data_IF_534512666277
#
_entry.id   IF_534512666277
#
_cell.length_a   1.000
_cell.length_b   1.000
_cell.length_c   1.000
_cell.angle_alpha   90.00
_cell.angle_beta   90.00
_cell.angle_gamma   90.00
#
_symmetry.space_group_name_H-M   'P 1'
#
loop_
_entity.id
_entity.type
_entity.pdbx_description
1 polymer ?
#
# COMPACT_ATOMS: atom_id res chain seq x y z
N UNK A 1 2.05 -8.18 -18.79
CA UNK A 1 1.26 -7.86 -17.79
C UNK A 1 1.72 -7.22 -16.57
N UNK A 2 1.52 -5.79 -15.69
CA UNK A 2 2.16 -5.17 -15.05
C UNK A 2 1.87 -5.91 -13.57
N UNK A 3 2.93 -6.05 -12.71
CA UNK A 3 2.59 -6.41 -11.48
C UNK A 3 2.27 -5.31 -10.17
N UNK A 4 1.13 -4.88 -10.55
CA UNK A 4 0.40 -3.72 -9.56
C UNK A 4 0.70 -3.91 -8.31
N UNK A 5 1.05 -4.97 -7.43
CA UNK A 5 1.35 -5.00 -5.80
C UNK A 5 3.05 -5.09 -5.74
N UNK A 6 3.79 -5.45 -6.82
CA UNK A 6 5.24 -4.46 -7.27
C UNK A 6 5.44 -3.49 -7.20
N UNK A 7 4.91 -2.83 -8.10
CA UNK A 7 4.97 -1.25 -8.73
C UNK A 7 4.59 -0.40 -7.11
N UNK A 8 3.40 -0.74 -6.72
CA UNK A 8 3.15 -0.36 -5.14
C UNK A 8 4.51 -0.47 -4.26
N UNK A 9 5.10 -1.42 -4.02
CA UNK A 9 6.15 -1.92 -3.19
C UNK A 9 7.18 -1.18 -3.49
N UNK A 10 7.50 -0.81 -4.57
CA UNK A 10 8.79 -0.13 -4.99
C UNK A 10 8.50 0.92 -5.31
N UNK A 11 7.20 1.81 -4.95
CA UNK A 11 6.78 3.64 -4.79
C UNK A 11 6.55 3.52 -2.78
N UNK A 12 6.49 2.58 -2.77
CA UNK A 12 7.38 3.00 -0.79
C UNK A 12 8.25 3.08 -0.80
N UNK A 13 9.15 1.90 -1.34
CA UNK A 13 10.74 1.66 -0.96
C UNK A 13 11.72 2.94 -1.68
N UNK A 14 11.28 3.45 -2.66
CA UNK A 14 11.67 4.51 -3.30
C UNK A 14 11.25 5.57 -3.16
N UNK A 15 10.53 5.99 -2.03
CA UNK A 15 9.39 6.98 -1.17
C UNK A 15 9.22 8.04 -2.50
N UNK A 16 8.70 7.16 -3.46
CA UNK A 16 8.03 8.32 -5.06
C UNK A 16 7.06 7.28 -5.73
N UNK A 17 6.02 8.24 -5.35
CA UNK A 17 4.86 7.69 -6.35
C UNK A 17 4.19 8.02 -7.37
N UNK A 18 4.93 8.80 -8.24
CA UNK A 18 4.67 9.47 -9.27
C UNK A 18 4.67 8.30 -10.10
N UNK A 19 4.96 6.77 -10.32
CA UNK A 19 4.73 6.23 -11.30
C UNK A 19 3.41 5.03 -11.00
N UNK A 20 3.02 5.91 -9.80
CA UNK A 20 1.55 4.77 -9.90
C UNK A 20 0.45 5.86 -10.30
N UNK A 21 0.31 6.73 -10.81
CA UNK A 21 -0.90 7.70 -10.82
C UNK A 21 -1.40 7.03 -11.83
N UNK A 22 -0.95 6.50 -13.17
CA UNK A 22 -1.51 6.15 -14.79
C UNK A 22 -2.25 4.34 -14.00
N UNK A 23 -1.61 4.05 -13.04
CA UNK A 23 -2.29 2.59 -12.93
C UNK A 23 -3.28 2.95 -11.49
N UNK A 24 -3.71 4.00 -11.50
CA UNK A 24 -4.59 3.80 -10.46
C UNK A 24 -6.15 4.38 -11.13
N UNK A 25 -7.65 3.32 -10.68
CA UNK A 25 -8.46 3.33 -11.75
C UNK A 25 -8.76 5.19 -10.94
N UNK A 26 -10.02 5.45 -12.06
CA UNK A 26 -10.42 6.74 -11.67
C UNK A 26 -11.28 6.83 -10.33
N UNK A 27 -11.96 5.91 -10.14
CA UNK A 27 -12.26 5.97 -9.18
C UNK A 27 -11.78 4.76 -7.69
N UNK A 28 -10.55 5.41 -7.71
CA UNK A 28 -9.50 4.04 -6.93
C UNK A 28 -10.03 4.28 -5.51
N UNK A 29 -10.50 3.41 -4.43
CA UNK A 29 -10.47 3.96 -3.19
C UNK A 29 -9.72 3.66 -2.31
N UNK A 30 -8.96 4.23 -1.50
CA UNK A 30 -8.26 4.14 -0.23
C UNK A 30 -8.61 3.91 0.97
N UNK A 31 -8.51 3.28 1.75
CA UNK A 31 -9.55 3.07 2.80
C UNK A 31 -8.31 2.42 4.54
N UNK A 32 -8.61 2.89 5.18
CA UNK A 32 -7.59 2.51 6.63
C UNK A 32 -8.26 2.42 7.48
N UNK A 33 -7.87 1.28 8.39
CA UNK A 33 -8.32 0.90 9.61
C UNK A 33 -8.37 1.79 11.13
N UNK A 34 -7.35 2.84 10.86
CA UNK A 34 -7.05 3.96 11.41
C UNK A 34 -7.70 5.31 11.04
N UNK A 35 -8.19 5.40 9.98
CA UNK A 35 -9.26 6.61 9.41
C UNK A 35 -10.57 5.81 9.36
N UNK A 36 -11.52 6.74 9.66
CA UNK A 36 -12.97 6.36 9.46
C UNK A 36 -13.65 6.85 8.07
N UNK A 37 -12.31 7.84 7.27
CA UNK A 37 -13.30 8.17 6.34
C UNK A 37 -12.31 7.67 4.79
N UNK A 38 -12.79 7.04 3.74
CA UNK A 38 -11.93 6.52 2.56
C UNK A 38 -12.19 7.76 1.75
N UNK A 39 -11.04 7.54 0.74
CA UNK A 39 -10.85 8.24 0.04
C UNK A 39 -11.16 7.93 -1.53
N UNK A 40 -11.80 9.07 -2.41
CA UNK A 40 -12.54 8.40 -3.64
C UNK A 40 -11.43 8.90 -4.41
N UNK A 41 -11.26 8.49 -5.68
CA UNK A 41 -10.64 9.03 -7.20
C UNK A 41 -8.81 8.60 -6.44
N UNK A 42 -8.42 8.58 -8.17
CA UNK A 42 -7.21 7.77 -8.39
C UNK A 42 -6.10 9.33 -8.48
N UNK A 43 -6.65 10.04 -8.62
CA UNK A 43 -5.72 11.43 -8.55
C UNK A 43 -5.65 11.84 -6.42
N UNK A 44 -6.57 12.38 -5.95
CA UNK A 44 -6.97 12.29 -5.01
C UNK A 44 -5.77 10.93 -4.26
N UNK A 45 -5.87 9.94 -3.90
CA UNK A 45 -5.35 8.80 -3.48
C UNK A 45 -3.62 8.78 -4.02
N UNK A 46 -3.30 9.32 -4.77
CA UNK A 46 -1.91 9.36 -5.66
C UNK A 46 -1.42 11.01 -5.05
N UNK A 47 -2.26 12.14 -5.28
CA UNK A 47 -1.67 13.27 -4.34
C UNK A 47 -1.46 13.00 -3.04
N UNK A 48 -2.40 12.11 -1.73
CA UNK A 48 -1.85 12.04 -0.53
C UNK A 48 -0.97 11.13 -0.19
N UNK A 49 -0.73 10.24 -1.27
CA UNK A 49 0.29 9.00 -0.90
C UNK A 49 1.67 9.73 -1.01
N UNK A 50 2.08 10.58 -2.32
CA UNK A 50 2.90 12.31 -2.48
C UNK A 50 3.41 12.90 -1.26
N UNK A 51 2.33 13.24 -1.04
CA UNK A 51 2.41 14.28 0.64
C UNK A 51 2.78 13.71 1.71
N UNK A 52 2.26 12.45 2.15
CA UNK A 52 2.74 11.78 2.90
C UNK A 52 3.66 10.90 3.32
N UNK A 53 4.31 10.73 1.51
CA UNK A 53 5.93 10.36 1.64
C UNK A 53 6.92 11.61 1.78
N UNK A 54 6.26 12.99 1.45
CA UNK A 54 7.10 13.93 1.80
C UNK A 54 7.13 14.68 3.60
N UNK A 55 6.11 14.21 4.03
CA UNK A 55 6.06 14.55 5.51
C UNK A 55 7.24 13.33 5.87
N UNK A 56 6.71 12.56 5.67
CA UNK A 56 8.30 11.08 6.15
C UNK A 56 9.23 11.62 6.61
N UNK A 57 9.69 11.69 4.54
CA UNK A 57 11.27 12.53 4.33
C UNK A 57 11.56 13.61 5.32
N UNK A 58 10.61 14.77 5.28
CA UNK A 58 10.73 16.02 5.93
C UNK A 58 11.50 15.16 7.88
N UNK A 59 10.96 14.31 8.17
CA UNK A 59 11.09 14.51 9.72
C UNK A 59 12.27 13.10 9.88
N UNK A 60 13.18 12.82 8.53
CA UNK A 60 14.10 11.56 8.55
C UNK A 60 13.54 10.55 8.58
N UNK A 61 12.56 10.08 8.86
CA UNK A 61 11.71 9.07 8.17
C UNK A 61 11.96 8.04 7.36
N UNK A 62 11.69 6.63 7.51
CA UNK A 62 11.56 6.45 5.44
C UNK A 62 10.74 4.77 6.16
N UNK A 63 10.44 4.34 5.10
CA UNK A 63 9.04 3.18 4.83
C UNK A 63 9.55 1.70 3.92
N UNK A 64 10.20 0.65 4.67
CA UNK A 64 10.08 -0.28 3.67
C UNK A 64 9.01 -1.09 3.74
N UNK A 65 8.39 -1.78 2.33
CA UNK A 65 7.72 -2.47 1.62
C UNK A 65 8.21 -3.89 1.17
N UNK A 66 7.32 -4.85 1.77
CA UNK A 66 8.39 -6.60 1.61
C UNK A 66 6.98 -6.85 0.82
N UNK A 67 6.93 -7.91 0.14
CA UNK A 67 6.11 -8.62 -0.48
C UNK A 67 5.78 -9.97 0.45
N UNK A 68 4.32 -10.79 0.99
CA UNK A 68 4.10 -11.27 1.81
C UNK A 68 2.99 -11.88 0.72
N UNK A 69 2.71 -13.07 1.44
CA UNK A 69 1.20 -14.23 1.31
C UNK A 69 0.73 -14.48 2.40
N UNK A 70 -0.78 -13.87 2.36
CA UNK A 70 -1.53 -14.00 3.52
C UNK A 70 -1.85 -15.61 3.33
N UNK A 71 -2.05 -16.18 4.37
CA UNK A 71 -2.28 -17.62 5.10
C UNK A 71 -3.40 -17.69 5.42
N UNK A 72 -4.05 -16.59 5.98
CA UNK A 72 -5.53 -16.47 6.38
C UNK A 72 -5.89 -14.81 6.92
N UNK A 73 -6.95 -14.46 6.62
CA UNK A 73 -8.08 -15.12 6.25
C UNK A 73 -8.59 -15.23 4.73
N UNK A 74 -7.61 -14.63 3.88
CA UNK A 74 -7.76 -14.70 2.38
C UNK A 74 -6.19 -15.30 2.19
N UNK A 75 -6.71 -16.96 1.84
CA UNK A 75 -5.61 -17.68 1.30
C UNK A 75 -4.61 -17.32 0.00
N UNK A 76 -3.77 -17.52 0.09
CA UNK A 76 -3.14 -17.51 -1.43
C UNK A 76 -3.06 -15.92 -2.12
N UNK A 77 -3.86 -14.59 -0.81
CA UNK A 77 -3.71 -13.28 -1.69
C UNK A 77 -2.17 -12.93 -1.26
N UNK A 78 -1.61 -12.38 -2.33
CA UNK A 78 -0.44 -11.49 -2.22
C UNK A 78 -1.02 -9.99 -1.49
N UNK A 79 0.32 -9.34 -0.39
CA UNK A 79 -0.16 -8.04 0.10
C UNK A 79 1.51 -7.18 0.61
N UNK A 80 1.06 -6.32 0.52
CA UNK A 80 2.77 -5.90 1.37
C UNK A 80 2.63 -5.37 2.43
N UNK A 81 3.84 -5.87 3.43
CA UNK A 81 4.02 -5.41 4.21
C UNK A 81 5.05 -4.24 4.62
N UNK A 82 4.57 -3.54 5.72
CA UNK A 82 5.05 -1.91 5.70
C UNK A 82 5.72 -2.04 6.67
N UNK A 83 6.93 -1.46 6.67
CA UNK A 83 7.98 -1.31 8.22
C UNK A 83 7.75 0.32 8.14
N UNK A 84 7.71 1.10 9.35
CA UNK A 84 7.61 2.89 9.19
C UNK A 84 8.66 2.85 10.09
N UNK A 85 9.88 3.36 10.20
CA UNK A 85 11.24 3.47 11.04
C UNK A 85 11.73 2.53 11.26
N UNK A 86 11.63 1.41 10.96
CA UNK A 86 12.51 -0.06 11.57
C UNK A 86 11.95 -0.92 10.77
N UNK A 87 12.65 -2.36 10.79
CA UNK A 87 12.48 -2.98 10.21
C UNK A 87 11.84 -4.38 10.51
N UNK A 88 12.06 -4.33 12.35
CA UNK A 88 11.49 -5.67 12.94
C UNK A 88 9.88 -5.62 13.36
N UNK A 89 9.12 -4.54 13.03
CA UNK A 89 7.77 -4.71 13.79
C UNK A 89 7.07 -4.17 12.64
N UNK A 90 5.99 -4.52 11.94
CA UNK A 90 5.32 -4.43 10.89
C UNK A 90 4.44 -3.24 11.70
N UNK A 91 4.19 -1.65 10.71
CA UNK A 91 3.52 -0.88 10.92
C UNK A 91 1.80 -1.00 10.70
N UNK A 92 1.72 -1.67 9.05
CA UNK A 92 0.41 -2.34 8.38
C UNK A 92 0.77 -2.93 7.77
N UNK A 93 -0.46 -3.68 7.30
CA UNK A 93 -0.33 -4.61 5.77
C UNK A 93 -0.87 -4.09 5.14
N UNK A 94 -0.79 -3.90 3.81
CA UNK A 94 -1.39 -3.06 2.60
C UNK A 94 -1.82 -4.11 1.46
N UNK A 95 -3.41 -4.38 1.45
CA UNK A 95 -4.10 -5.22 0.46
C UNK A 95 -4.60 -4.48 -0.79
N UNK A 96 -4.67 -4.66 -1.86
CA UNK A 96 -5.01 -4.25 -3.10
C UNK A 96 -6.18 -4.88 -4.14
N UNK A 97 -7.04 -4.41 -4.87
CA UNK A 97 -7.80 -4.82 -5.63
C UNK A 97 -7.63 -4.22 -6.98
N UNK A 98 -7.41 -5.09 -7.73
CA UNK A 98 -6.98 -4.75 -9.28
C UNK A 98 -8.85 -4.92 -9.87
N UNK A 99 -9.23 -4.23 -10.64
CA UNK A 99 -9.97 -3.96 -12.24
C UNK A 99 -9.79 -3.39 -13.17
N UNK A 100 -9.73 -4.11 -14.29
CA UNK A 100 -9.24 -3.57 -15.75
C UNK A 100 -8.06 -3.03 -15.92
N UNK A 101 -7.29 -3.56 -15.29
CA UNK A 101 -5.89 -3.80 -15.31
C UNK A 101 -5.39 -2.42 -14.48
N UNK A 102 -6.16 -1.97 -13.73
CA UNK A 102 -5.66 -0.72 -12.37
C UNK A 102 -6.23 -1.01 -11.05
N UNK A 103 -5.40 -0.41 -10.38
CA UNK A 103 -5.65 -1.15 -9.13
C UNK A 103 -6.91 -0.08 -8.42
N UNK A 104 -8.08 -0.88 -8.28
CA UNK A 104 -9.45 -0.15 -7.44
C UNK A 104 -9.49 0.10 -6.51
N UNK A 105 -8.29 -0.50 -5.44
CA UNK A 105 -8.87 -0.17 -4.00
C UNK A 105 -7.24 -0.88 -3.41
N UNK A 106 -7.23 0.55 -2.77
CA UNK A 106 -6.10 0.24 -1.59
C UNK A 106 -6.63 0.06 -0.23
N UNK A 107 -6.21 -1.24 0.66
CA UNK A 107 -6.89 -1.29 2.13
C UNK A 107 -5.77 -1.21 2.92
N UNK A 108 -5.57 -0.06 4.31
CA UNK A 108 -4.53 -0.65 5.23
C UNK A 108 -4.93 -0.92 6.42
N UNK A 109 -4.10 -2.10 6.61
CA UNK A 109 -4.77 -3.05 7.93
C UNK A 109 -4.02 -2.84 8.71
N UNK A 110 -4.23 -3.91 9.81
CA UNK A 110 -3.83 -4.10 11.40
C UNK A 110 -3.17 -5.63 10.64
N UNK A 111 -1.39 -5.30 10.64
CA UNK A 111 -0.94 -6.83 10.50
C UNK A 111 -1.44 -8.18 11.14
N UNK A 112 -1.75 -7.75 12.66
CA UNK A 112 -2.37 -8.77 13.29
C UNK A 112 -3.46 -9.40 13.38
N UNK A 113 -4.04 -8.73 12.36
CA UNK A 113 -5.49 -9.39 11.65
C UNK A 113 -5.04 -10.89 10.75
N UNK A 114 -3.92 -10.69 10.20
CA UNK A 114 -3.70 -11.56 8.73
C UNK A 114 -2.99 -12.84 10.05
N UNK A 115 -2.70 -14.04 9.14
CA UNK A 115 -1.42 -14.52 8.99
C UNK A 115 -0.78 -14.46 7.89
N UNK A 116 0.50 -14.43 7.29
CA UNK A 116 1.48 -14.02 6.19
C UNK A 116 2.60 -15.13 6.55
N UNK A 117 3.52 -15.15 5.42
CA UNK A 117 4.33 -15.51 5.24
C UNK A 117 5.45 -14.96 4.10
N UNK A 118 6.36 -14.77 4.11
CA UNK A 118 7.72 -13.82 3.36
C UNK A 118 7.52 -14.79 1.83
N UNK A 119 8.17 -13.74 0.72
CA UNK A 119 7.62 -14.53 -0.12
C UNK A 119 9.53 -14.13 -0.98
#
# INVERSE_FOLDING_TARGET
MVDLLGLLIECYNKNDFSPLRPHLSDNCRYTSQWVFDEMIGGNTVCDYLIAKSKRISATGGFVVAKRVSILSPYPEQEAALMFQGNEETPSCIILIKIESKKISQIDICMPQLFKYRYK
#
